data_IF_422756032400
#
_entry.id   IF_422756032400
#
_cell.length_a   1.000
_cell.length_b   1.000
_cell.length_c   1.000
_cell.angle_alpha   90.00
_cell.angle_beta   90.00
_cell.angle_gamma   90.00
#
_symmetry.space_group_name_H-M   'P 1'
#
loop_
_entity.id
_entity.type
_entity.pdbx_description
1 polymer ?
#
# COMPACT_ATOMS: atom_id res chain seq x y z
N UNK A 1 -0.99 2.54 12.44
CA UNK A 1 -0.95 1.38 12.52
C UNK A 1 0.19 0.52 10.74
N UNK A 2 1.02 -0.65 10.90
CA UNK A 2 1.36 -0.46 9.61
C UNK A 2 1.35 -1.73 9.41
N UNK A 3 1.79 -2.80 8.21
CA UNK A 3 1.45 -3.92 7.51
C UNK A 3 2.81 -4.37 7.16
N UNK A 4 2.72 -5.32 7.02
CA UNK A 4 4.22 -6.04 6.80
C UNK A 4 4.46 -7.66 6.45
N UNK A 5 4.57 -8.14 4.91
CA UNK A 5 4.38 -9.67 5.07
C UNK A 5 5.41 -10.09 3.65
N UNK A 6 5.69 -10.53 3.47
CA UNK A 6 6.53 -11.62 2.33
C UNK A 6 5.80 -12.48 1.73
N UNK A 7 6.15 -11.79 0.64
CA UNK A 7 5.93 -12.55 -0.33
C UNK A 7 6.39 -13.45 -1.59
N UNK A 8 5.79 -14.17 -2.77
CA UNK A 8 6.81 -14.83 -3.53
C UNK A 8 6.25 -14.18 -5.16
N UNK A 9 6.69 -13.06 -5.53
CA UNK A 9 6.41 -12.35 -6.62
C UNK A 9 7.61 -11.12 -7.04
N UNK A 10 8.14 -10.57 -8.02
CA UNK A 10 9.01 -9.51 -8.00
C UNK A 10 8.44 -8.39 -7.69
N UNK A 11 8.93 -7.74 -7.26
CA UNK A 11 8.59 -6.12 -6.66
C UNK A 11 7.78 -5.10 -7.98
N UNK A 12 8.01 -5.52 -8.87
CA UNK A 12 7.29 -5.03 -9.92
C UNK A 12 5.93 -5.55 -10.17
N UNK A 13 5.74 -6.97 -10.15
CA UNK A 13 4.64 -7.18 -10.60
C UNK A 13 3.62 -7.18 -9.26
N UNK A 14 4.07 -7.28 -7.98
CA UNK A 14 3.32 -6.68 -6.31
C UNK A 14 2.92 -5.53 -7.10
N UNK A 15 3.59 -4.67 -7.25
CA UNK A 15 3.15 -3.27 -7.53
C UNK A 15 1.90 -3.21 -8.15
N UNK A 16 2.17 -3.93 -9.16
CA UNK A 16 1.00 -3.97 -10.66
C UNK A 16 -0.15 -4.02 -9.99
N UNK A 17 -0.32 -5.48 -9.01
CA UNK A 17 -1.46 -6.39 -8.04
C UNK A 17 -1.64 -4.94 -7.39
N UNK A 18 -0.99 -4.65 -6.47
CA UNK A 18 -1.75 -4.04 -5.21
C UNK A 18 -2.51 -2.62 -6.40
N UNK A 19 -1.70 -1.95 -7.42
CA UNK A 19 -2.21 -0.86 -8.28
C UNK A 19 -3.93 -0.95 -8.37
N UNK A 20 -3.99 -1.75 -9.24
CA UNK A 20 -5.01 -2.47 -9.52
C UNK A 20 -6.08 -2.66 -8.49
N UNK A 21 -5.52 -3.08 -7.59
CA UNK A 21 -6.73 -3.64 -6.24
C UNK A 21 -7.20 -1.99 -6.09
N UNK A 22 -6.45 -1.53 -5.36
CA UNK A 22 -6.83 -0.48 -4.82
C UNK A 22 -7.72 1.00 -5.82
N UNK A 23 -7.13 0.95 -7.15
CA UNK A 23 -7.53 1.73 -8.30
C UNK A 23 -9.08 1.31 -8.73
N UNK A 24 -8.70 0.08 -8.94
CA UNK A 24 -9.77 -0.76 -9.82
C UNK A 24 -11.20 -1.24 -8.85
N UNK A 25 -10.42 -1.60 -7.18
CA UNK A 25 -11.72 -1.99 -6.74
C UNK A 25 -12.43 -0.86 -5.19
N UNK A 26 -12.03 0.87 -5.90
CA UNK A 26 -12.67 1.64 -5.44
C UNK A 26 -12.74 2.99 -5.96
N UNK A 27 -14.03 3.41 -5.68
CA UNK A 27 -14.69 4.79 -6.26
C UNK A 27 -13.07 6.38 -6.41
N UNK A 28 -13.07 6.07 -4.88
CA UNK A 28 -12.03 7.37 -4.76
C UNK A 28 -10.65 7.36 -4.92
N UNK A 29 -10.18 5.82 -4.86
CA UNK A 29 -8.84 5.57 -4.46
C UNK A 29 -7.87 6.56 -5.93
N UNK A 30 -6.93 6.73 -5.57
CA UNK A 30 -6.28 7.39 -6.31
C UNK A 30 -4.82 7.00 -6.12
N UNK A 31 -3.60 7.11 -7.36
CA UNK A 31 -2.58 7.21 -7.14
C UNK A 31 -2.00 8.50 -7.23
N UNK A 32 -1.35 9.00 -5.98
CA UNK A 32 -0.63 10.18 -5.88
C UNK A 32 0.54 10.23 -6.36
N UNK A 33 1.58 8.84 -6.28
CA UNK A 33 2.95 9.31 -6.46
C UNK A 33 3.68 7.87 -6.76
N UNK A 34 4.31 7.69 -7.54
CA UNK A 34 4.98 6.13 -7.86
C UNK A 34 6.91 6.35 -7.90
N UNK A 35 7.90 5.49 -7.11
CA UNK A 35 8.99 6.17 -7.18
C UNK A 35 9.47 5.06 -7.05
N UNK A 36 10.33 4.57 -8.33
CA UNK A 36 11.06 2.96 -8.54
C UNK A 36 12.44 3.26 -7.74
N UNK A 37 13.03 2.76 -6.98
CA UNK A 37 14.78 2.45 -6.78
C UNK A 37 14.88 1.31 -7.67
N UNK A 38 16.14 1.53 -8.41
CA UNK A 38 16.55 0.11 -9.09
C UNK A 38 17.95 -0.04 -8.53
N UNK A 39 18.05 -1.36 -8.35
CA UNK A 39 19.50 -1.95 -8.08
C UNK A 39 19.80 -2.92 -8.98
N UNK A 40 20.78 -3.31 -8.37
CA UNK A 40 22.21 -4.09 -9.32
C UNK A 40 21.39 -5.84 -8.84
N UNK A 41 21.44 -6.54 -10.21
CA UNK A 41 20.71 -7.87 -10.46
C UNK A 41 19.41 -8.13 -9.82
N UNK A 42 18.82 -7.36 -10.58
CA UNK A 42 17.36 -7.39 -10.12
C UNK A 42 16.69 -7.07 -8.99
N UNK A 43 17.14 -6.00 -8.19
CA UNK A 43 17.20 -5.35 -7.29
C UNK A 43 16.16 -4.59 -7.47
N UNK A 44 15.32 -4.63 -6.85
CA UNK A 44 14.29 -3.27 -6.56
C UNK A 44 13.20 -3.22 -5.62
N UNK A 45 13.29 -1.60 -5.71
CA UNK A 45 12.23 -1.03 -4.96
C UNK A 45 10.88 0.16 -5.46
N UNK A 46 9.87 -0.55 -4.72
CA UNK A 46 8.89 0.51 -5.60
C UNK A 46 8.28 1.18 -4.84
N UNK A 47 8.31 2.46 -4.24
CA UNK A 47 7.50 2.68 -3.20
C UNK A 47 5.76 3.77 -3.92
N UNK A 48 4.51 3.60 -3.42
CA UNK A 48 3.71 4.05 -3.94
C UNK A 48 2.68 4.54 -3.06
N UNK A 49 2.06 6.06 -3.53
CA UNK A 49 1.53 6.64 -2.46
C UNK A 49 0.22 6.94 -2.85
N UNK A 50 -0.81 6.08 -2.31
CA UNK A 50 -2.32 6.28 -2.75
C UNK A 50 -2.97 7.05 -1.79
N UNK A 51 -3.73 7.73 -1.94
CA UNK A 51 -5.30 8.81 -1.48
C UNK A 51 -6.47 8.09 -1.83
N UNK A 52 -7.19 8.29 -0.47
CA UNK A 52 -8.58 7.80 -0.92
C UNK A 52 -9.51 8.15 0.77
N UNK A 53 -10.49 8.52 -0.08
CA UNK A 53 -11.84 9.43 0.74
C UNK A 53 -12.42 8.29 1.13
N UNK A 54 -12.41 8.22 2.56
CA UNK A 54 -13.53 7.63 3.55
C UNK A 54 -14.81 8.21 3.89
N UNK A 55 -16.15 7.80 3.39
CA UNK A 55 -17.11 8.92 2.99
C UNK A 55 -18.02 8.74 4.74
N UNK A 56 -17.84 7.86 5.15
CA UNK A 56 -18.13 7.27 6.26
C UNK A 56 -17.47 8.38 7.57
N UNK A 57 -16.57 8.13 7.48
CA UNK A 57 -15.44 8.72 8.31
C UNK A 57 -15.44 10.36 8.08
N UNK A 58 -16.00 10.70 6.92
CA UNK A 58 -15.40 12.18 6.17
C UNK A 58 -14.24 12.44 6.41
N UNK A 59 -12.84 11.04 6.27
CA UNK A 59 -11.92 11.74 6.15
C UNK A 59 -11.22 11.53 4.85
N UNK A 60 -9.59 11.48 4.28
CA UNK A 60 -9.13 11.26 3.46
C UNK A 60 -7.91 10.88 3.98
N UNK A 61 -7.61 9.43 3.09
CA UNK A 61 -6.48 8.94 4.65
C UNK A 61 -5.45 8.77 3.14
N UNK A 62 -4.00 8.74 3.14
CA UNK A 62 -3.07 7.83 2.53
C UNK A 62 -2.60 6.60 2.78
N UNK A 63 -2.16 5.87 1.60
CA UNK A 63 -1.42 4.77 2.43
C UNK A 63 -0.13 4.72 1.21
N UNK A 64 0.78 4.27 2.18
CA UNK A 64 2.28 4.18 1.67
C UNK A 64 2.82 3.05 1.42
N UNK A 65 3.49 2.47 0.44
CA UNK A 65 3.21 1.20 0.28
C UNK A 65 4.77 1.00 -0.52
N UNK A 66 5.74 0.04 -0.09
CA UNK A 66 6.95 0.06 -0.09
C UNK A 66 6.70 -1.65 -0.67
N UNK A 67 7.65 -2.07 -1.26
CA UNK A 67 8.13 -3.44 -1.87
C UNK A 67 8.92 -3.45 -2.33
N UNK A 68 9.53 -3.71 -2.00
CA UNK A 68 11.83 -4.38 -2.66
C UNK A 68 12.00 -5.89 -2.15
N UNK A 69 13.00 -6.11 -3.05
CA UNK A 69 13.66 -7.68 -2.78
C UNK A 69 14.78 -6.93 -2.52
N UNK A 70 15.45 -5.96 -2.12
CA UNK A 70 16.70 -5.94 -1.57
C UNK A 70 17.31 -7.11 -0.53
N UNK A 71 16.68 -7.71 0.06
CA UNK A 71 17.07 -8.66 0.61
C UNK A 71 17.20 -9.99 0.30
N UNK A 72 16.89 -10.41 -0.96
CA UNK A 72 16.59 -11.77 -1.77
C UNK A 72 15.25 -11.90 -1.44
N UNK A 73 14.47 -11.30 -0.56
CA UNK A 73 13.13 -11.80 -0.41
C UNK A 73 12.04 -10.87 -0.80
N UNK A 74 10.89 -10.64 -1.19
CA UNK A 74 10.16 -9.51 -1.56
C UNK A 74 9.21 -9.39 -0.47
N UNK A 75 9.53 -8.18 0.28
CA UNK A 75 8.97 -7.59 1.50
C UNK A 75 7.89 -6.54 0.74
N UNK A 76 6.91 -6.31 2.02
CA UNK A 76 5.93 -5.32 1.61
C UNK A 76 5.70 -4.44 2.45
N UNK A 77 5.70 -3.33 2.77
CA UNK A 77 5.34 -2.59 4.33
C UNK A 77 4.51 -1.36 3.79
N UNK A 78 3.35 -1.86 4.37
CA UNK A 78 2.45 -0.21 3.99
C UNK A 78 2.11 0.32 5.40
N UNK A 79 1.79 1.40 5.25
CA UNK A 79 1.61 2.31 6.64
C UNK A 79 0.10 3.34 5.96
N UNK A 80 -0.79 3.19 6.73
CA UNK A 80 -1.89 4.50 6.26
C UNK A 80 -1.59 5.77 7.10
N UNK A 81 -2.01 6.68 7.12
CA UNK A 81 -2.11 7.60 7.89
C UNK A 81 -3.09 8.68 7.48
N UNK A 82 -2.80 9.75 8.12
CA UNK A 82 -3.80 11.33 7.63
C UNK A 82 -4.92 10.92 8.55
N UNK A 83 -6.09 11.43 7.76
CA UNK A 83 -7.49 11.54 8.66
C UNK A 83 -7.64 13.05 8.59
N UNK A 84 -8.50 13.47 9.27
CA UNK A 84 -9.23 15.32 9.51
C UNK A 84 -8.30 15.73 10.56
N UNK A 85 -9.03 17.02 10.78
CA UNK A 85 -8.17 17.65 11.70
C UNK A 85 -8.20 17.46 13.00
N UNK A 86 -6.98 17.35 13.99
CA UNK A 86 -7.21 16.97 14.92
C UNK A 86 -6.83 15.28 15.07
N UNK A 87 -6.33 15.17 16.82
CA UNK A 87 -6.07 13.71 16.19
C UNK A 87 -7.24 12.42 16.80
N UNK A 88 -8.34 13.20 17.17
CA UNK A 88 -9.79 12.73 17.38
C UNK A 88 -10.08 12.18 15.67
N UNK A 89 -9.44 12.94 15.03
CA UNK A 89 -10.17 12.75 13.77
C UNK A 89 -9.42 11.54 13.29
N UNK A 90 -8.76 10.96 13.44
CA UNK A 90 -8.14 9.88 12.75
C UNK A 90 -8.84 8.54 12.96
N UNK A 91 -9.19 7.91 11.51
CA UNK A 91 -9.90 6.61 11.77
C UNK A 91 -9.25 5.66 11.87
N UNK A 92 -8.76 5.01 12.85
CA UNK A 92 -7.96 3.28 12.69
C UNK A 92 -8.64 2.73 12.31
N UNK A 93 -10.36 2.15 11.87
CA UNK A 93 -10.69 1.62 11.44
C UNK A 93 -10.59 1.47 9.46
N UNK A 94 -10.60 2.96 9.69
CA UNK A 94 -10.53 2.94 8.09
C UNK A 94 -9.20 2.90 7.02
N UNK A 95 -7.84 3.19 8.48
CA UNK A 95 -6.63 3.02 7.98
C UNK A 95 -6.36 1.57 7.86
N UNK A 96 -6.56 0.95 8.78
CA UNK A 96 -6.78 -0.87 8.88
C UNK A 96 -7.24 -1.29 7.65
N UNK A 97 -8.53 -0.91 7.22
CA UNK A 97 -9.29 -1.14 6.05
C UNK A 97 -8.44 -0.98 4.79
N UNK A 98 -7.74 0.23 4.72
CA UNK A 98 -7.04 0.87 3.50
C UNK A 98 -5.79 -0.07 3.49
N UNK A 99 -5.10 -0.68 4.36
CA UNK A 99 -3.55 -1.39 5.15
C UNK A 99 -4.55 -2.64 4.41
N UNK A 100 -5.52 -3.39 5.01
CA UNK A 100 -5.80 -4.34 4.35
C UNK A 100 -5.99 -4.87 3.14
N UNK A 101 -6.37 -3.56 2.22
CA UNK A 101 -6.74 -3.87 0.86
C UNK A 101 -5.17 -4.66 -0.11
N UNK A 102 -4.07 -4.01 0.77
CA UNK A 102 -2.90 -4.97 -0.08
C UNK A 102 -2.42 -6.07 0.89
N UNK A 103 -2.93 -6.44 1.85
CA UNK A 103 -2.62 -7.85 2.24
C UNK A 103 -3.43 -8.74 1.72
N UNK A 104 -4.65 -8.24 1.40
CA UNK A 104 -5.94 -8.90 0.54
C UNK A 104 -5.45 -9.26 -1.22
N UNK A 105 -5.01 -8.34 -1.82
CA UNK A 105 -4.63 -8.16 -3.48
C UNK A 105 -3.77 -9.76 -3.31
N UNK A 106 -2.47 -9.61 -2.31
CA UNK A 106 -1.03 -10.04 -2.11
C UNK A 106 -1.28 -11.62 -1.32
N UNK A 107 -2.41 -11.71 -1.33
CA UNK A 107 -2.35 -12.94 0.16
C UNK A 107 -2.54 -14.38 -0.34
N UNK A 108 -2.30 -14.29 -1.59
CA UNK A 108 -2.35 -15.83 -2.24
C UNK A 108 -0.84 -15.81 -2.92
N UNK A 109 0.05 -14.87 -2.66
CA UNK A 109 1.34 -15.02 -2.46
C UNK A 109 1.94 -14.89 -1.60
N UNK A 110 1.78 -14.99 -0.68
CA UNK A 110 2.28 -14.68 0.89
C UNK A 110 2.85 -16.11 1.16
N UNK A 111 3.92 -15.81 1.70
CA UNK A 111 5.34 -16.91 2.03
C UNK A 111 4.79 -17.44 3.81
#
# INVERSE_FOLDING_TARGET
MALDMRINLHPEKAAEIVNDEIIGGSVTGELIDSYVIQGDNDKMCVVSVYDKHYYRAGNRLTLTVIIDNMEGITKVHCVSGGGGEGFFRFDWGAAESFEYCVEEALSKYKI
#
